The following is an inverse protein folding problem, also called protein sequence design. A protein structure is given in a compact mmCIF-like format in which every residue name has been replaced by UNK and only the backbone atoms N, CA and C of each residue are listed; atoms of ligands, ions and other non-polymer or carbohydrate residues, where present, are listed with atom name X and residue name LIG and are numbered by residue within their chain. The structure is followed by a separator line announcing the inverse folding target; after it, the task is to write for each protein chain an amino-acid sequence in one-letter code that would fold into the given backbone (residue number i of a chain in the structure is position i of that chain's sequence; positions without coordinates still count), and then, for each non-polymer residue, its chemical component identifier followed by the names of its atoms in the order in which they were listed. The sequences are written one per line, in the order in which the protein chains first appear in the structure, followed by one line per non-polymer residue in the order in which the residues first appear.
data_IF_926489070622
#
_entry.id   IF_926489070622
#
_cell.length_a   1.000
_cell.length_b   1.000
_cell.length_c   1.000
_cell.angle_alpha   90.00
_cell.angle_beta   90.00
_cell.angle_gamma   90.00
#
_symmetry.space_group_name_H-M   'P 1'
#
loop_
_entity.id
_entity.type
_entity.pdbx_description
1 polymer ?
#
# COMPACT_ATOMS: atom_id res chain seq x y z
N UNK A 1 -2.78 26.88 -10.92
CA UNK A 1 -3.71 25.82 -11.30
C UNK A 1 -3.01 24.49 -11.54
N UNK A 2 -3.76 23.39 -11.45
CA UNK A 2 -3.21 22.06 -11.66
C UNK A 2 -2.69 21.90 -13.08
N UNK A 3 -1.81 20.90 -13.28
CA UNK A 3 -1.23 20.62 -14.59
C UNK A 3 -2.25 20.05 -15.58
N UNK A 4 -1.78 19.71 -16.77
CA UNK A 4 -2.67 19.16 -17.78
C UNK A 4 -2.74 17.64 -17.72
N UNK A 5 -1.60 16.99 -17.89
CA UNK A 5 -1.54 15.53 -17.86
C UNK A 5 -0.38 15.05 -16.98
N UNK A 6 -0.59 13.93 -16.31
CA UNK A 6 0.43 13.36 -15.44
C UNK A 6 1.46 12.59 -16.24
N UNK A 7 2.64 12.37 -15.63
CA UNK A 7 3.74 11.63 -16.28
C UNK A 7 3.43 10.15 -16.43
N UNK A 8 4.38 9.41 -17.01
CA UNK A 8 4.20 7.98 -17.22
C UNK A 8 3.82 7.28 -15.92
N UNK A 9 2.56 6.85 -15.85
CA UNK A 9 2.06 6.16 -14.66
C UNK A 9 2.64 4.76 -14.55
N UNK A 10 3.14 4.42 -13.36
CA UNK A 10 3.72 3.10 -13.13
C UNK A 10 2.88 2.28 -12.15
N UNK A 11 1.61 2.63 -12.04
CA UNK A 11 0.69 1.94 -11.15
C UNK A 11 -0.64 1.67 -11.83
N UNK A 12 -0.76 0.50 -12.45
CA UNK A 12 -1.98 0.12 -13.14
C UNK A 12 -3.19 0.29 -12.23
N UNK A 13 -3.07 -0.17 -11.00
CA UNK A 13 -4.16 -0.05 -10.03
C UNK A 13 -3.64 0.41 -8.67
N UNK A 14 -3.96 1.65 -8.32
CA UNK A 14 -3.52 2.22 -7.05
C UNK A 14 -4.28 1.61 -5.89
N UNK A 15 -3.56 1.30 -4.80
CA UNK A 15 -4.15 0.70 -3.60
C UNK A 15 -5.05 1.66 -2.84
N UNK A 16 -6.30 1.77 -3.28
CA UNK A 16 -7.26 2.67 -2.64
C UNK A 16 -7.30 2.43 -1.13
N UNK A 17 -7.56 3.50 -0.38
CA UNK A 17 -7.63 3.42 1.07
C UNK A 17 -8.73 2.47 1.52
N UNK A 18 -8.51 1.80 2.64
CA UNK A 18 -9.48 0.85 3.18
C UNK A 18 -9.75 1.12 4.65
N UNK A 19 -10.60 0.29 5.25
CA UNK A 19 -10.94 0.43 6.66
C UNK A 19 -11.04 -0.93 7.34
N UNK A 20 -10.40 -1.07 8.49
CA UNK A 20 -10.41 -2.32 9.24
C UNK A 20 -10.38 -2.06 10.75
N UNK A 21 -11.19 -2.80 11.48
CA UNK A 21 -11.25 -2.66 12.93
C UNK A 21 -9.99 -3.18 13.59
N UNK A 22 -9.64 -2.60 14.73
CA UNK A 22 -8.44 -3.00 15.47
C UNK A 22 -8.41 -4.51 15.65
N UNK A 23 -7.36 -5.15 15.14
CA UNK A 23 -7.23 -6.59 15.27
C UNK A 23 -7.63 -7.32 14.01
N UNK A 24 -8.66 -6.82 13.33
CA UNK A 24 -9.15 -7.44 12.11
C UNK A 24 -8.09 -7.36 11.00
N UNK A 25 -8.09 -8.36 10.12
CA UNK A 25 -7.14 -8.42 8.99
C UNK A 25 -7.42 -7.35 7.94
N UNK A 26 -6.35 -6.76 7.41
CA UNK A 26 -6.48 -5.73 6.39
C UNK A 26 -5.49 -5.95 5.25
N UNK A 27 -6.00 -6.01 4.02
CA UNK A 27 -5.16 -6.23 2.85
C UNK A 27 -5.37 -5.12 1.82
N UNK A 28 -4.29 -4.72 1.16
CA UNK A 28 -4.36 -3.67 0.15
C UNK A 28 -3.89 -4.20 -1.20
N UNK A 29 -4.72 -4.02 -2.23
CA UNK A 29 -4.39 -4.48 -3.57
C UNK A 29 -3.75 -3.35 -4.38
N UNK A 30 -2.50 -3.56 -4.80
CA UNK A 30 -1.77 -2.56 -5.57
C UNK A 30 -1.12 -3.21 -6.79
N UNK A 31 -1.51 -2.76 -7.98
CA UNK A 31 -0.95 -3.30 -9.21
C UNK A 31 -0.06 -2.25 -9.90
N UNK A 32 1.08 -2.70 -10.40
CA UNK A 32 2.03 -1.83 -11.08
C UNK A 32 1.77 -1.80 -12.59
N UNK A 33 2.27 -0.76 -13.25
CA UNK A 33 2.10 -0.62 -14.69
C UNK A 33 3.20 -1.37 -15.44
N UNK A 34 4.05 -2.06 -14.70
CA UNK A 34 5.15 -2.81 -15.29
C UNK A 34 5.52 -4.00 -14.42
N UNK A 35 5.96 -5.09 -15.06
CA UNK A 35 6.35 -6.29 -14.35
C UNK A 35 7.86 -6.36 -14.16
N UNK A 36 8.30 -7.10 -13.15
CA UNK A 36 9.72 -7.24 -12.88
C UNK A 36 10.19 -6.32 -11.75
N UNK A 37 9.54 -5.16 -11.63
CA UNK A 37 9.89 -4.21 -10.59
C UNK A 37 9.41 -4.67 -9.22
N UNK A 38 10.22 -4.45 -8.20
CA UNK A 38 9.87 -4.84 -6.84
C UNK A 38 9.20 -3.70 -6.10
N UNK A 39 7.88 -3.82 -5.88
CA UNK A 39 7.12 -2.80 -5.18
C UNK A 39 7.41 -2.82 -3.69
N UNK A 40 8.04 -1.75 -3.20
CA UNK A 40 8.37 -1.64 -1.78
C UNK A 40 7.24 -0.99 -1.00
N UNK A 41 6.91 -1.56 0.15
CA UNK A 41 5.84 -1.03 0.98
C UNK A 41 6.41 -0.47 2.29
N UNK A 42 5.72 0.53 2.84
CA UNK A 42 6.16 1.16 4.09
C UNK A 42 4.96 1.66 4.88
N UNK A 43 5.09 1.65 6.20
CA UNK A 43 4.01 2.10 7.08
C UNK A 43 4.41 3.39 7.80
N UNK A 44 3.46 3.98 8.52
CA UNK A 44 3.73 5.20 9.25
C UNK A 44 4.67 4.99 10.43
N UNK A 45 5.97 4.98 10.16
CA UNK A 45 6.94 4.78 11.22
C UNK A 45 8.12 3.93 10.78
N UNK A 46 7.82 2.83 10.10
CA UNK A 46 8.87 1.92 9.62
C UNK A 46 8.48 1.32 8.27
N UNK A 47 9.46 0.74 7.59
CA UNK A 47 9.22 0.13 6.29
C UNK A 47 8.53 -1.22 6.45
N UNK A 48 7.87 -1.68 5.38
CA UNK A 48 7.16 -2.95 5.41
C UNK A 48 7.81 -3.95 4.45
N UNK A 49 7.74 -5.22 4.81
CA UNK A 49 8.32 -6.28 3.98
C UNK A 49 7.72 -7.64 4.34
N UNK A 50 7.86 -8.60 3.44
CA UNK A 50 7.34 -9.94 3.66
C UNK A 50 8.03 -10.61 4.84
N UNK A 51 7.44 -10.46 6.03
CA UNK A 51 8.00 -11.04 7.24
C UNK A 51 6.94 -11.14 8.34
N UNK A 52 7.34 -11.68 9.48
CA UNK A 52 6.43 -11.83 10.61
C UNK A 52 5.70 -10.53 10.90
N UNK A 53 4.46 -10.63 11.35
CA UNK A 53 3.65 -9.46 11.67
C UNK A 53 3.16 -8.77 10.40
N UNK A 54 3.56 -9.31 9.26
CA UNK A 54 3.16 -8.75 7.96
C UNK A 54 3.13 -9.83 6.89
N UNK A 55 2.77 -9.43 5.67
CA UNK A 55 2.71 -10.37 4.57
C UNK A 55 2.63 -9.68 3.21
N UNK A 56 3.47 -10.10 2.29
CA UNK A 56 3.49 -9.52 0.95
C UNK A 56 3.30 -10.59 -0.11
N UNK A 57 2.27 -10.43 -0.94
CA UNK A 57 1.98 -11.37 -2.00
C UNK A 57 2.10 -10.72 -3.37
N UNK A 58 3.20 -11.02 -4.07
CA UNK A 58 3.44 -10.46 -5.39
C UNK A 58 3.30 -11.52 -6.47
N UNK A 59 2.73 -11.13 -7.61
CA UNK A 59 2.53 -12.05 -8.72
C UNK A 59 2.53 -11.30 -10.05
N UNK A 60 3.71 -11.13 -10.63
CA UNK A 60 3.81 -10.42 -11.90
C UNK A 60 3.70 -8.92 -11.75
N UNK A 61 2.54 -8.38 -12.09
CA UNK A 61 2.31 -6.94 -11.99
C UNK A 61 1.32 -6.63 -10.88
N UNK A 62 1.10 -7.59 -9.98
CA UNK A 62 0.18 -7.41 -8.87
C UNK A 62 0.92 -7.52 -7.53
N UNK A 63 0.50 -6.71 -6.57
CA UNK A 63 1.11 -6.71 -5.25
C UNK A 63 0.07 -6.47 -4.16
N UNK A 64 -0.16 -7.48 -3.33
CA UNK A 64 -1.13 -7.38 -2.25
C UNK A 64 -0.46 -7.42 -0.88
N UNK A 65 -0.59 -6.33 -0.12
CA UNK A 65 0.01 -6.24 1.20
C UNK A 65 -0.99 -6.64 2.29
N UNK A 66 -0.75 -7.78 2.93
CA UNK A 66 -1.63 -8.27 3.98
C UNK A 66 -1.08 -7.90 5.36
N UNK A 67 -1.93 -7.26 6.17
CA UNK A 67 -1.53 -6.86 7.51
C UNK A 67 -2.58 -7.28 8.54
N UNK A 68 -2.26 -8.30 9.32
CA UNK A 68 -3.17 -8.79 10.35
C UNK A 68 -2.89 -8.14 11.69
N UNK A 69 -1.67 -7.66 11.87
CA UNK A 69 -1.27 -7.01 13.11
C UNK A 69 -1.85 -5.60 13.20
N UNK A 70 -2.52 -5.17 12.13
CA UNK A 70 -3.13 -3.85 12.09
C UNK A 70 -3.99 -3.61 13.33
N UNK A 71 -3.80 -2.44 13.95
CA UNK A 71 -4.57 -2.10 15.13
C UNK A 71 -4.93 -0.63 15.19
N UNK A 72 -5.24 -0.13 16.39
CA UNK A 72 -5.62 1.26 16.60
C UNK A 72 -4.45 2.22 16.40
N UNK A 73 -3.24 1.68 16.41
CA UNK A 73 -2.04 2.49 16.23
C UNK A 73 -1.65 2.56 14.76
N UNK A 74 -2.28 1.72 13.94
CA UNK A 74 -2.00 1.69 12.50
C UNK A 74 -2.81 2.76 11.78
N UNK A 75 -3.57 3.55 12.54
CA UNK A 75 -4.38 4.61 11.96
C UNK A 75 -3.53 5.80 11.56
N UNK A 76 -2.57 5.57 10.67
CA UNK A 76 -1.69 6.64 10.23
C UNK A 76 -1.73 6.84 8.73
N UNK A 77 -0.56 6.77 8.09
CA UNK A 77 -0.46 6.95 6.65
C UNK A 77 0.36 5.82 6.01
N UNK A 78 -0.24 5.13 5.05
CA UNK A 78 0.43 4.03 4.37
C UNK A 78 1.14 4.53 3.11
N UNK A 79 2.39 4.09 2.93
CA UNK A 79 3.17 4.49 1.77
C UNK A 79 3.64 3.27 0.97
N UNK A 80 3.60 3.37 -0.34
CA UNK A 80 4.01 2.27 -1.21
C UNK A 80 4.62 2.81 -2.51
N UNK A 81 5.87 2.41 -2.77
CA UNK A 81 6.56 2.85 -3.99
C UNK A 81 6.89 1.66 -4.88
N UNK A 82 6.86 1.88 -6.19
CA UNK A 82 7.17 0.84 -7.15
C UNK A 82 8.19 1.32 -8.18
N UNK A 83 9.45 1.36 -7.78
CA UNK A 83 10.50 1.80 -8.67
C UNK A 83 10.59 3.32 -8.76
N UNK A 84 9.84 3.90 -9.69
CA UNK A 84 9.85 5.35 -9.87
C UNK A 84 8.59 5.97 -9.30
N UNK A 85 7.44 5.44 -9.68
CA UNK A 85 6.16 5.94 -9.21
C UNK A 85 6.00 5.71 -7.70
N UNK A 86 5.49 6.71 -7.00
CA UNK A 86 5.29 6.61 -5.56
C UNK A 86 3.87 7.02 -5.17
N UNK A 87 3.18 6.14 -4.48
CA UNK A 87 1.80 6.40 -4.05
C UNK A 87 1.60 6.00 -2.60
N UNK A 88 0.74 6.74 -1.90
CA UNK A 88 0.45 6.45 -0.49
C UNK A 88 -1.05 6.52 -0.23
N UNK A 89 -1.54 5.61 0.61
CA UNK A 89 -2.95 5.57 0.95
C UNK A 89 -3.16 5.67 2.46
N UNK A 90 -4.34 6.11 2.86
CA UNK A 90 -4.66 6.24 4.28
C UNK A 90 -5.44 5.04 4.78
N UNK A 91 -5.10 4.58 5.98
CA UNK A 91 -5.77 3.43 6.58
C UNK A 91 -6.59 3.84 7.79
N UNK A 92 -7.91 3.91 7.62
CA UNK A 92 -8.80 4.29 8.71
C UNK A 92 -9.20 3.07 9.53
N UNK A 93 -8.72 3.02 10.78
CA UNK A 93 -9.02 1.92 11.67
C UNK A 93 -10.38 2.11 12.34
N UNK A 94 -11.15 1.03 12.43
CA UNK A 94 -12.46 1.08 13.06
C UNK A 94 -12.39 0.70 14.54
N UNK A 95 -13.22 1.34 15.35
CA UNK A 95 -13.25 1.07 16.79
C UNK A 95 -14.65 0.62 17.22
#
# INVERSE_FOLDING_TARGET
PEPGKKPVSAFSKKPRSVEVAAGSPAVFEAETERAGVKVRWQRGGSDISASNKYGLATEGTRHTLTVREVGPADQGSYAVIAGSSKVKFDLKVIE
#
